data_IF_156170590196
#
_entry.id   IF_156170590196
#
_cell.length_a   1.000
_cell.length_b   1.000
_cell.length_c   1.000
_cell.angle_alpha   90.00
_cell.angle_beta   90.00
_cell.angle_gamma   90.00
#
_symmetry.space_group_name_H-M   'P 1'
#
loop_
_entity.id
_entity.type
_entity.pdbx_description
1 polymer ?
#
# COMPACT_ATOMS: atom_id res chain seq x y z
N UNK A 1 -4.00 -19.44 -18.60
CA UNK A 1 -2.41 -18.60 -18.38
C UNK A 1 -2.32 -17.24 -18.18
N UNK A 2 -3.57 -16.28 -18.30
CA UNK A 2 -3.79 -15.03 -18.14
C UNK A 2 -4.73 -14.67 -16.46
N UNK A 3 -5.54 -15.73 -16.14
CA UNK A 3 -5.59 -15.79 -14.87
C UNK A 3 -4.80 -16.33 -14.15
N UNK A 4 -3.73 -16.77 -14.33
CA UNK A 4 -2.78 -17.34 -13.27
C UNK A 4 -1.69 -16.05 -12.91
N UNK A 5 -1.68 -15.04 -13.95
CA UNK A 5 -1.08 -13.69 -14.00
C UNK A 5 -1.50 -12.37 -13.01
N UNK A 6 -3.04 -12.50 -12.75
CA UNK A 6 -4.09 -12.12 -12.58
C UNK A 6 -3.83 -12.30 -10.98
N UNK A 7 -4.28 -13.86 -10.50
CA UNK A 7 -3.88 -13.76 -9.19
C UNK A 7 -2.83 -13.66 -8.72
N UNK A 8 -1.77 -14.06 -9.18
CA UNK A 8 -0.41 -13.72 -8.90
C UNK A 8 -0.24 -12.16 -8.39
N UNK A 9 -0.20 -11.29 -8.98
CA UNK A 9 -0.27 -10.23 -9.09
C UNK A 9 -1.33 -9.66 -7.35
N UNK A 10 -2.48 -9.61 -7.56
CA UNK A 10 -3.74 -9.44 -6.26
C UNK A 10 -2.54 -10.64 -4.93
N UNK A 11 -1.99 -11.36 -5.55
CA UNK A 11 -1.49 -12.47 -3.94
C UNK A 11 -0.20 -11.65 -3.58
N UNK A 12 0.49 -11.17 -4.60
CA UNK A 12 2.04 -10.34 -4.10
C UNK A 12 1.66 -9.07 -3.75
N UNK A 13 0.40 -8.02 -4.46
CA UNK A 13 -0.26 -6.80 -3.90
C UNK A 13 -0.73 -7.34 -2.00
N UNK A 14 -1.44 -8.24 -1.89
CA UNK A 14 -2.06 -8.50 -1.08
C UNK A 14 -0.81 -8.79 0.28
N UNK A 15 0.18 -9.80 -0.20
CA UNK A 15 1.94 -9.91 1.05
C UNK A 15 2.07 -8.88 0.74
N UNK A 16 2.80 -7.96 0.25
CA UNK A 16 3.56 -6.47 0.24
C UNK A 16 2.78 -5.49 1.36
N UNK A 17 1.48 -5.87 0.90
CA UNK A 17 0.69 -4.44 1.83
C UNK A 17 0.65 -5.33 3.23
N UNK A 18 0.49 -6.28 3.55
CA UNK A 18 0.66 -6.90 4.29
C UNK A 18 1.46 -6.80 5.51
N UNK A 19 2.66 -7.46 4.60
CA UNK A 19 3.59 -6.48 5.46
C UNK A 19 4.01 -5.68 5.98
N UNK A 20 3.48 -4.28 5.18
CA UNK A 20 3.83 -3.02 5.73
C UNK A 20 3.01 -2.88 6.66
N UNK A 21 1.67 -3.37 6.99
CA UNK A 21 0.97 -3.36 7.67
C UNK A 21 1.76 -3.49 9.25
N UNK A 22 2.01 -4.81 9.13
CA UNK A 22 2.88 -5.84 9.99
C UNK A 22 4.01 -4.73 10.54
N UNK A 23 4.51 -4.19 9.58
CA UNK A 23 6.22 -3.55 10.51
C UNK A 23 5.49 -1.89 11.03
N UNK A 24 4.49 -1.49 10.53
CA UNK A 24 3.66 -0.55 11.54
C UNK A 24 2.95 -0.82 13.01
N UNK A 25 2.60 -2.06 12.79
CA UNK A 25 2.06 -2.63 14.02
C UNK A 25 0.75 -2.47 13.92
N UNK A 26 -0.09 -2.47 12.59
CA UNK A 26 -1.45 -2.08 12.74
C UNK A 26 -1.86 -3.32 12.12
N UNK A 27 -1.19 -4.34 12.09
CA UNK A 27 -2.21 -5.74 11.49
C UNK A 27 -3.56 -6.64 11.83
N UNK A 28 -4.10 -6.07 11.96
CA UNK A 28 -5.27 -6.18 13.19
C UNK A 28 -6.36 -6.79 12.54
N UNK A 29 -7.44 -7.91 12.60
CA UNK A 29 -8.50 -8.44 11.84
C UNK A 29 -9.18 -7.81 11.02
N UNK A 30 -9.60 -6.36 11.30
CA UNK A 30 -10.51 -5.24 10.90
C UNK A 30 -9.63 -4.74 10.07
N UNK A 31 -8.12 -4.80 10.35
CA UNK A 31 -7.27 -3.80 8.94
C UNK A 31 -7.12 -5.28 8.17
N UNK A 32 -6.90 -6.04 8.16
CA UNK A 32 -6.88 -7.24 7.50
C UNK A 32 -7.88 -7.25 6.45
N UNK A 33 -8.88 -7.30 7.33
CA UNK A 33 -10.25 -7.53 6.37
C UNK A 33 -10.41 -5.82 5.23
N UNK A 34 -10.09 -5.20 5.40
CA UNK A 34 -9.42 -3.88 4.66
C UNK A 34 -8.94 -4.04 3.28
N UNK A 35 -7.41 -4.90 3.56
CA UNK A 35 -6.96 -5.21 2.75
C UNK A 35 -7.58 -6.33 1.91
N UNK A 36 -8.41 -7.22 2.06
CA UNK A 36 -8.91 -8.35 1.38
C UNK A 36 -10.06 -7.77 0.30
N UNK A 37 -10.78 -6.38 0.93
CA UNK A 37 -11.66 -5.34 0.22
C UNK A 37 -11.20 -4.84 -1.06
N UNK A 38 -9.92 -4.06 -0.59
CA UNK A 38 -9.27 -3.72 -1.87
C UNK A 38 -9.05 -4.15 -2.82
N UNK A 39 -8.32 -5.41 -2.62
CA UNK A 39 -7.77 -7.11 -3.40
C UNK A 39 -8.73 -7.31 -4.51
N UNK A 40 -10.12 -7.34 -3.57
CA UNK A 40 -11.95 -7.92 -4.10
C UNK A 40 -12.08 -6.54 -4.78
N UNK A 41 -12.00 -5.42 -4.67
CA UNK A 41 -12.19 -4.47 -5.71
C UNK A 41 -10.95 -3.85 -7.00
N UNK A 42 -10.17 -4.18 -6.51
CA UNK A 42 -8.79 -4.40 -7.70
C UNK A 42 -9.09 -5.49 -8.54
N UNK A 43 -9.39 -6.86 -8.27
CA UNK A 43 -9.63 -7.93 -9.12
C UNK A 43 -10.69 -7.37 -10.20
N UNK A 44 -11.95 -7.25 -10.01
CA UNK A 44 -12.87 -6.34 -10.71
C UNK A 44 -12.54 -5.20 -11.85
N UNK A 45 -11.96 -4.11 -11.00
CA UNK A 45 -11.06 -2.99 -11.73
C UNK A 45 -10.41 -3.68 -12.97
N UNK A 46 -9.15 -4.93 -12.90
CA UNK A 46 -8.68 -5.10 -13.82
C UNK A 46 -9.38 -6.04 -14.62
N UNK A 47 -10.72 -6.48 -14.30
CA UNK A 47 -11.25 -7.12 -15.41
C UNK A 47 -11.97 -6.65 -15.91
N UNK A 48 -12.05 -4.62 -16.36
CA UNK A 48 -12.48 -4.09 -16.90
C UNK A 48 -11.49 -3.51 -17.69
N UNK A 49 -10.17 -3.57 -16.96
CA UNK A 49 -9.11 -3.06 -17.57
C UNK A 49 -7.42 -4.01 -17.25
N UNK A 50 -7.48 -5.17 -18.40
CA UNK A 50 -6.17 -6.08 -18.31
C UNK A 50 -4.92 -5.46 -18.03
N UNK A 51 -4.21 -4.28 -18.79
CA UNK A 51 -3.04 -4.08 -18.48
C UNK A 51 -2.78 -3.42 -17.62
N UNK A 52 -4.03 -2.94 -16.86
CA UNK A 52 -4.12 -2.52 -15.20
C UNK A 52 -3.22 -3.50 -14.42
N UNK A 53 -3.11 -4.47 -14.20
CA UNK A 53 -2.37 -6.07 -13.45
C UNK A 53 -0.69 -5.28 -13.26
N UNK A 54 -0.36 -4.85 -13.71
CA UNK A 54 0.94 -4.11 -13.45
C UNK A 54 0.91 -3.17 -12.05
N UNK A 55 -0.60 -2.35 -12.35
CA UNK A 55 -0.60 -1.30 -10.70
C UNK A 55 -0.93 -1.95 -9.46
N UNK A 56 -1.52 -3.24 -10.04
CA UNK A 56 -2.12 -3.41 -8.58
C UNK A 56 -1.39 -3.24 -7.01
N UNK A 57 -0.24 -3.46 -7.04
CA UNK A 57 0.71 -3.14 -5.70
C UNK A 57 0.45 -1.63 -4.84
N UNK A 58 0.49 -0.90 -6.21
CA UNK A 58 -0.21 0.69 -5.71
C UNK A 58 -0.79 0.88 -5.34
N UNK A 59 -2.14 0.02 -6.38
CA UNK A 59 -3.28 0.64 -5.60
C UNK A 59 -4.19 0.28 -4.64
N UNK A 60 -3.60 -1.15 -4.37
CA UNK A 60 -3.75 -2.07 -3.31
C UNK A 60 -3.66 -0.95 -2.01
N UNK A 61 -2.47 -0.53 -1.78
CA UNK A 61 -1.49 0.06 -0.93
C UNK A 61 -2.49 1.63 -0.57
N UNK A 62 -2.50 2.21 -1.82
CA UNK A 62 -3.56 3.54 -2.13
C UNK A 62 -4.71 3.34 -1.16
N UNK A 63 -5.61 2.15 -1.65
CA UNK A 63 -7.39 1.98 -0.79
C UNK A 63 -7.00 1.46 -0.06
N UNK A 64 -6.03 0.84 1.05
CA UNK A 64 -5.90 0.34 2.07
C UNK A 64 -5.49 1.98 3.13
N UNK A 65 -4.51 2.29 2.42
CA UNK A 65 -3.91 3.49 3.17
C UNK A 65 -5.27 5.33 3.31
N UNK A 66 -5.98 5.06 2.13
CA UNK A 66 -7.62 5.79 2.16
C UNK A 66 -8.69 5.15 3.27
N UNK A 67 -8.77 3.75 3.43
CA UNK A 67 -9.74 3.34 4.05
C UNK A 67 -8.97 3.28 5.70
N UNK A 68 -7.81 3.08 6.00
CA UNK A 68 -6.98 3.46 7.33
C UNK A 68 -7.15 5.30 7.79
N UNK A 69 -7.27 5.91 7.02
CA UNK A 69 -7.06 7.72 6.84
C UNK A 69 -8.76 7.62 7.31
N UNK A 70 -9.62 7.38 6.61
CA UNK A 70 -11.02 7.88 7.25
C UNK A 70 -11.50 6.82 8.26
N UNK A 71 -10.82 5.57 9.15
CA UNK A 71 -11.51 5.25 9.76
C UNK A 71 -10.46 5.26 11.35
N UNK A 72 -9.35 5.23 11.16
CA UNK A 72 -7.76 5.43 12.12
C UNK A 72 -7.33 6.36 12.13
N UNK A 73 -7.29 6.85 10.88
CA UNK A 73 -6.21 7.91 10.94
C UNK A 73 -4.98 8.17 10.01
N UNK A 74 -4.17 8.83 10.04
CA UNK A 74 -3.26 8.92 9.07
C UNK A 74 -1.63 7.74 8.86
N UNK A 75 -1.70 7.29 8.08
CA UNK A 75 -0.62 5.78 8.23
C UNK A 75 -0.25 5.15 6.66
N UNK A 76 1.09 5.05 6.22
CA UNK A 76 1.83 5.17 7.30
C UNK A 76 2.59 6.15 8.16
N UNK A 77 2.74 6.61 9.03
CA UNK A 77 3.34 8.43 9.33
C UNK A 77 4.42 8.13 9.07
N UNK A 78 5.33 9.45 8.35
CA UNK A 78 6.42 9.76 7.82
C UNK A 78 7.62 9.65 9.29
N UNK A 79 8.98 8.49 8.91
CA UNK A 79 9.52 8.81 9.98
C UNK A 79 11.09 9.50 9.72
N UNK A 80 10.92 10.53 8.18
CA UNK A 80 11.62 11.40 8.38
C UNK A 80 11.38 12.80 8.78
N UNK A 81 10.48 13.39 8.39
CA UNK A 81 9.88 14.73 9.43
C UNK A 81 9.70 14.68 10.74
N UNK A 82 10.11 15.59 11.20
CA UNK A 82 10.22 15.71 12.89
C UNK A 82 8.60 15.49 13.46
N UNK A 83 8.62 14.61 15.12
CA UNK A 83 7.54 14.42 15.68
C UNK A 83 6.74 15.66 15.52
N UNK A 84 6.73 16.85 15.24
CA UNK A 84 5.88 17.76 15.39
C UNK A 84 5.28 18.50 14.46
N UNK A 85 5.08 17.51 13.06
CA UNK A 85 4.36 17.49 12.27
C UNK A 85 4.18 16.15 11.31
N UNK A 86 3.68 15.56 11.97
CA UNK A 86 3.16 13.76 11.60
C UNK A 86 2.01 14.18 10.67
N UNK A 87 2.45 13.45 9.22
CA UNK A 87 2.07 13.46 8.34
C UNK A 87 2.14 11.75 7.57
N UNK A 88 1.48 11.13 6.63
CA UNK A 88 0.97 10.23 5.99
C UNK A 88 2.40 10.32 4.95
N UNK A 89 3.28 9.15 4.70
CA UNK A 89 3.79 8.99 3.19
C UNK A 89 2.49 8.72 2.01
N UNK A 90 3.08 9.24 1.00
CA UNK A 90 2.38 8.95 -0.28
C UNK A 90 2.98 7.93 -0.76
N UNK A 91 2.12 6.99 -2.08
CA UNK A 91 2.46 5.92 -2.78
C UNK A 91 2.91 6.98 -4.33
N UNK A 92 3.51 6.77 -4.52
CA UNK A 92 4.18 6.82 -5.73
C UNK A 92 5.07 5.69 -6.49
N UNK A 93 4.72 5.62 -7.88
CA UNK A 93 3.69 6.46 -8.65
C UNK A 93 2.39 6.81 -8.18
N UNK A 94 1.13 7.43 -8.27
CA UNK A 94 -0.29 7.40 -8.14
C UNK A 94 -0.83 6.22 -8.88
N UNK A 95 -0.39 6.42 -10.42
CA UNK A 95 -1.05 4.57 -10.65
C UNK A 95 0.43 4.77 -12.23
N UNK A 96 1.07 3.51 -11.82
CA UNK A 96 2.19 3.20 -12.06
C UNK A 96 3.00 1.83 -11.63
N UNK A 97 4.03 1.05 -12.64
CA UNK A 97 5.05 -0.36 -11.59
C UNK A 97 5.81 0.30 -10.84
N UNK A 98 6.70 -0.71 -9.73
CA UNK A 98 7.47 -0.23 -8.97
C UNK A 98 6.82 0.64 -7.87
N UNK A 99 5.87 0.65 -6.90
CA UNK A 99 5.22 1.67 -5.97
C UNK A 99 5.77 1.87 -4.78
N UNK A 100 6.50 2.98 -4.46
CA UNK A 100 6.77 3.39 -3.49
C UNK A 100 6.39 4.66 -2.17
N UNK A 101 6.69 3.75 -0.90
CA UNK A 101 6.22 5.42 0.01
C UNK A 101 7.37 6.17 0.03
N UNK A 102 6.66 7.60 0.14
CA UNK A 102 7.21 8.45 -0.50
C UNK A 102 7.11 9.78 0.59
N UNK A 103 7.70 10.42 1.30
CA UNK A 103 7.87 11.91 1.97
C UNK A 103 7.83 13.36 0.79
N UNK A 104 6.38 13.01 0.13
CA UNK A 104 6.15 14.66 -0.78
C UNK A 104 7.10 15.76 -0.29
N UNK A 105 6.63 16.23 1.34
CA UNK A 105 7.63 17.09 1.95
C UNK A 105 9.09 17.19 1.97
N UNK A 106 9.66 16.00 2.24
CA UNK A 106 11.09 15.75 1.70
C UNK A 106 11.62 15.51 0.63
N UNK A 107 10.38 15.44 -0.28
CA UNK A 107 10.99 14.95 -2.02
C UNK A 107 11.78 13.88 -1.79
N UNK A 108 11.74 12.87 -0.81
CA UNK A 108 12.56 11.48 -0.70
C UNK A 108 11.56 10.29 -0.81
N UNK A 109 12.56 9.40 -1.60
CA UNK A 109 11.92 7.73 -1.43
C UNK A 109 12.27 7.34 0.05
N UNK A 110 11.20 6.94 0.98
CA UNK A 110 11.02 6.52 2.11
C UNK A 110 11.50 5.09 1.86
N UNK A 111 11.01 4.23 1.27
CA UNK A 111 10.86 2.59 1.28
C UNK A 111 9.92 2.16 -0.33
N UNK A 112 10.38 0.94 -0.87
CA UNK A 112 9.87 0.14 -1.81
C UNK A 112 8.24 -0.14 -0.64
N UNK A 113 7.02 -0.30 -1.45
CA UNK A 113 5.87 -1.04 -1.14
C UNK A 113 6.19 -2.71 -0.69
N UNK A 114 5.97 -3.11 0.62
CA UNK A 114 5.98 -4.22 1.22
C UNK A 114 7.78 -4.40 2.20
N UNK A 115 8.29 -3.53 2.40
CA UNK A 115 9.52 -2.66 2.61
C UNK A 115 9.95 -1.91 3.87
N UNK A 116 8.50 -1.40 4.25
CA UNK A 116 8.62 -0.45 5.32
C UNK A 116 9.17 -1.13 6.78
N UNK A 117 9.25 -2.41 6.81
CA UNK A 117 10.17 -2.85 8.32
C UNK A 117 11.74 -2.29 8.41
N UNK A 118 12.35 -1.91 6.97
CA UNK A 118 13.61 -1.16 7.16
C UNK A 118 13.41 -0.07 7.55
N UNK A 119 12.70 0.79 7.63
CA UNK A 119 12.59 2.10 8.20
C UNK A 119 11.54 2.24 9.09
N UNK A 120 10.54 1.68 9.43
CA UNK A 120 9.93 1.77 10.69
C UNK A 120 10.32 1.21 11.65
N UNK A 121 11.26 0.56 12.04
CA UNK A 121 11.93 -0.33 12.87
C UNK A 121 11.74 -0.05 14.19
N UNK A 122 10.77 -1.13 14.68
CA UNK A 122 11.09 -1.62 16.31
C UNK A 122 11.58 -2.88 16.12
#
# INVERSE_FOLDING_TARGET
MELNRLEQALHTARALVMADLTAGDVAEAEIVSLVEDAVTHRRWWVEQWPDGVEYLVGLVAQDVQDALLERYGRWPLCPVCDAGDPHALDVEPELGPDPRWVCTKATVMVARVGALSGVLGR
#
